data_IF_883452974720
#
_entry.id   IF_883452974720
#
_cell.length_a   1.000
_cell.length_b   1.000
_cell.length_c   1.000
_cell.angle_alpha   90.00
_cell.angle_beta   90.00
_cell.angle_gamma   90.00
#
_symmetry.space_group_name_H-M   'P 1'
#
loop_
_entity.id
_entity.type
_entity.pdbx_description
1 polymer ?
#
# COMPACT_ATOMS: atom_id res chain seq x y z
N UNK A 1 -1.43 1.10 -4.87
CA UNK A 1 0.14 1.05 -4.73
C UNK A 1 0.14 -0.07 -6.00
N UNK A 2 0.97 -0.13 -6.74
CA UNK A 2 1.17 -1.61 -7.71
C UNK A 2 2.00 -2.25 -7.46
N UNK A 3 2.62 -2.74 -6.62
CA UNK A 3 3.63 -3.74 -6.04
C UNK A 3 4.33 -4.81 -6.62
N UNK A 4 5.21 -5.40 -6.31
CA UNK A 4 5.61 -6.92 -7.08
C UNK A 4 4.21 -7.74 -6.89
N UNK A 5 3.30 -7.67 -6.01
CA UNK A 5 2.46 -9.08 -6.11
C UNK A 5 0.92 -8.64 -6.87
N UNK A 6 1.24 -7.70 -7.21
CA UNK A 6 0.32 -7.17 -8.40
C UNK A 6 0.38 -7.57 -9.72
N UNK A 7 1.54 -8.03 -10.00
CA UNK A 7 2.09 -8.31 -10.95
C UNK A 7 2.07 -10.08 -11.45
N UNK A 8 1.60 -10.59 -10.08
CA UNK A 8 1.45 -12.14 -10.05
C UNK A 8 0.51 -12.53 -11.07
N UNK A 9 0.92 -13.54 -11.23
CA UNK A 9 -0.45 -14.65 -12.54
C UNK A 9 -0.35 -15.71 -11.97
N UNK A 10 -1.50 -16.60 -12.33
CA UNK A 10 -1.70 -18.10 -12.05
C UNK A 10 -0.60 -18.77 -12.89
N UNK A 11 -0.18 -19.72 -12.19
CA UNK A 11 0.82 -20.14 -12.50
C UNK A 11 2.18 -20.53 -12.30
N UNK A 12 2.31 -18.68 -11.76
CA UNK A 12 4.17 -18.44 -11.66
C UNK A 12 4.71 -19.00 -10.12
N UNK A 13 6.04 -19.63 -10.47
CA UNK A 13 6.36 -20.04 -8.93
C UNK A 13 6.77 -19.27 -7.90
N UNK A 14 6.55 -19.30 -6.66
CA UNK A 14 6.64 -18.88 -5.64
C UNK A 14 7.23 -19.35 -4.60
N UNK A 15 9.00 -19.14 -4.04
CA UNK A 15 9.63 -19.50 -3.27
C UNK A 15 9.42 -18.91 -1.71
N UNK A 16 8.65 -19.39 -1.03
CA UNK A 16 8.66 -19.44 0.51
C UNK A 16 9.75 -20.14 1.46
N UNK A 17 10.87 -19.18 1.57
CA UNK A 17 11.81 -19.60 2.91
C UNK A 17 11.60 -19.15 4.08
N UNK A 18 11.28 -19.42 5.31
CA UNK A 18 11.28 -18.92 6.71
C UNK A 18 12.31 -18.77 7.08
N UNK A 19 13.31 -19.91 7.27
CA UNK A 19 14.89 -19.66 7.34
C UNK A 19 15.44 -18.26 7.17
N UNK A 20 15.55 -18.02 6.17
CA UNK A 20 15.89 -16.75 5.13
C UNK A 20 14.86 -15.78 5.25
N UNK A 21 13.37 -15.59 6.03
CA UNK A 21 12.92 -14.74 5.98
C UNK A 21 12.75 -14.06 4.80
N UNK A 22 12.60 -15.10 3.21
CA UNK A 22 12.12 -14.40 1.77
C UNK A 22 10.93 -14.95 1.45
N UNK A 23 10.24 -14.67 0.68
CA UNK A 23 9.14 -14.69 -0.45
C UNK A 23 9.73 -13.89 -1.92
N UNK A 24 9.63 -15.07 -2.27
CA UNK A 24 10.01 -14.17 -4.12
C UNK A 24 9.80 -15.15 -5.14
N UNK A 25 9.31 -13.92 -5.97
CA UNK A 25 8.49 -14.49 -7.14
C UNK A 25 9.31 -14.73 -8.14
N UNK A 26 9.63 -16.61 -8.81
CA UNK A 26 10.78 -16.84 -9.81
C UNK A 26 10.23 -16.33 -10.87
N UNK A 27 10.05 -15.13 -10.92
CA UNK A 27 10.11 -14.53 -12.83
C UNK A 27 10.98 -13.78 -13.13
N UNK A 28 11.22 -13.83 -14.48
CA UNK A 28 12.71 -12.94 -14.62
C UNK A 28 12.41 -11.00 -14.34
N UNK A 29 13.34 -10.55 -14.35
CA UNK A 29 13.27 -9.24 -14.15
C UNK A 29 12.68 -9.00 -15.53
N UNK A 30 12.79 -9.12 -16.62
CA UNK A 30 12.80 -8.75 -17.71
C UNK A 30 10.94 -8.99 -18.40
N UNK A 31 10.88 -10.42 -17.64
CA UNK A 31 9.20 -10.58 -17.39
C UNK A 31 8.47 -9.07 -16.70
N UNK A 32 8.57 -8.99 -15.34
CA UNK A 32 8.51 -7.96 -14.54
C UNK A 32 8.58 -7.11 -14.92
N UNK A 33 9.16 -6.32 -15.21
CA UNK A 33 9.45 -5.51 -16.30
C UNK A 33 8.15 -5.08 -17.43
N UNK A 34 8.04 -6.17 -18.05
CA UNK A 34 6.96 -6.14 -19.29
C UNK A 34 5.49 -6.01 -18.55
N UNK A 35 4.99 -7.19 -16.91
CA UNK A 35 4.13 -6.82 -16.55
C UNK A 35 3.74 -5.89 -16.03
N UNK A 36 4.72 -4.98 -15.35
CA UNK A 36 4.64 -3.83 -14.94
C UNK A 36 4.30 -2.60 -16.06
N UNK A 37 4.96 -2.46 -16.90
CA UNK A 37 4.58 -1.29 -18.23
C UNK A 37 2.84 -1.41 -18.26
N UNK A 38 2.55 -3.41 -18.54
CA UNK A 38 0.91 -3.51 -18.70
C UNK A 38 0.03 -3.11 -17.44
N UNK A 39 0.55 -2.73 -16.70
CA UNK A 39 -0.28 -3.32 -15.22
C UNK A 39 -1.10 -1.44 -15.26
N UNK A 40 -2.51 -1.87 -15.22
CA UNK A 40 -3.02 -0.73 -14.99
C UNK A 40 -3.97 -0.95 -13.61
N UNK A 41 -4.04 0.05 -12.67
CA UNK A 41 -4.37 0.35 -11.35
C UNK A 41 -6.13 0.05 -11.79
N UNK A 42 -6.99 -0.55 -10.30
CA UNK A 42 -8.31 -0.97 -10.52
C UNK A 42 -8.88 0.37 -10.37
N UNK A 43 -9.80 0.51 -10.82
CA UNK A 43 -11.08 1.69 -10.50
C UNK A 43 -10.73 1.70 -9.05
N UNK A 44 -11.15 3.49 -8.76
CA UNK A 44 -11.65 3.85 -7.45
C UNK A 44 -12.96 2.92 -7.00
N UNK A 45 -12.90 2.38 -5.76
CA UNK A 45 -14.17 1.58 -5.20
C UNK A 45 -15.31 3.21 -4.70
N UNK A 46 -14.43 3.88 -4.16
CA UNK A 46 -15.59 5.27 -3.31
C UNK A 46 -15.15 6.35 -3.77
N UNK A 47 -15.52 6.88 -4.17
CA UNK A 47 -15.51 8.47 -5.18
C UNK A 47 -15.65 9.42 -3.90
N UNK A 48 -16.20 9.35 -3.05
CA UNK A 48 -16.65 9.87 -1.68
C UNK A 48 -16.95 9.81 -0.28
N UNK A 49 -16.71 10.40 0.65
CA UNK A 49 -17.13 10.21 2.50
C UNK A 49 -16.04 9.30 2.78
N UNK A 50 -16.13 8.48 4.11
CA UNK A 50 -15.00 7.58 4.64
C UNK A 50 -14.10 7.24 3.98
N UNK A 51 -14.71 5.96 3.03
CA UNK A 51 -13.78 5.52 2.25
C UNK A 51 -12.67 6.02 0.91
N UNK A 52 -13.43 6.93 0.92
CA UNK A 52 -12.32 8.22 -0.30
C UNK A 52 -11.17 8.51 0.97
N UNK A 53 -12.02 8.84 1.67
CA UNK A 53 -10.87 9.23 2.78
C UNK A 53 -9.74 8.63 3.66
N UNK A 54 -10.10 6.90 3.69
CA UNK A 54 -9.18 6.11 3.61
C UNK A 54 -8.43 5.83 2.56
N UNK A 55 -9.06 5.78 1.58
CA UNK A 55 -8.20 5.47 0.31
C UNK A 55 -6.93 5.94 -0.04
N UNK A 56 -7.48 7.31 0.59
CA UNK A 56 -6.06 8.27 -0.04
C UNK A 56 -5.03 8.69 0.91
N UNK A 57 -5.91 8.50 2.32
CA UNK A 57 -4.85 8.98 3.78
C UNK A 57 -4.10 7.86 4.63
N UNK A 58 -4.79 6.49 4.12
CA UNK A 58 -3.92 5.48 4.75
C UNK A 58 -3.00 5.02 4.57
N UNK A 59 -1.69 4.73 5.05
CA UNK A 59 -0.51 4.72 4.84
C UNK A 59 -0.01 2.84 4.74
N UNK A 60 1.25 2.18 4.12
CA UNK A 60 0.92 0.86 4.49
C UNK A 60 1.58 0.31 5.40
N UNK A 61 0.94 -1.31 5.26
CA UNK A 61 1.11 -2.01 7.04
C UNK A 61 2.34 -2.06 7.31
N UNK A 62 3.96 -1.68 6.71
CA UNK A 62 4.67 -2.10 7.20
C UNK A 62 5.05 -0.53 7.99
N UNK A 63 4.39 0.63 7.63
CA UNK A 63 4.13 1.81 8.63
C UNK A 63 3.02 1.98 9.56
N UNK A 64 2.07 1.21 9.69
CA UNK A 64 1.33 0.81 10.75
C UNK A 64 -0.12 0.93 10.68
N UNK A 65 -0.36 1.12 9.56
CA UNK A 65 -1.65 1.29 8.56
C UNK A 65 -2.64 2.38 9.48
N UNK A 66 -1.88 3.92 10.38
CA UNK A 66 -2.56 4.69 10.75
C UNK A 66 -2.68 5.89 9.15
N UNK A 67 -3.62 6.93 9.40
CA UNK A 67 -3.42 7.83 8.61
C UNK A 67 -2.59 9.25 8.85
N UNK A 68 -2.02 9.56 7.70
CA UNK A 68 -1.47 10.25 7.70
C UNK A 68 -1.07 11.24 8.44
N UNK A 69 -2.52 11.89 8.62
CA UNK A 69 -2.49 13.47 8.57
C UNK A 69 -3.16 13.37 10.11
N UNK A 70 -2.62 12.14 10.96
CA UNK A 70 -2.78 11.65 12.40
C UNK A 70 -1.34 11.71 13.33
N UNK A 71 -0.77 11.34 12.08
CA UNK A 71 0.17 11.50 12.85
C UNK A 71 1.06 12.63 13.33
N UNK A 72 1.68 12.37 14.42
CA UNK A 72 2.47 13.50 15.48
C UNK A 72 3.35 14.65 14.84
N UNK A 73 3.84 14.22 13.26
CA UNK A 73 4.96 14.80 12.36
C UNK A 73 3.57 15.88 11.94
N UNK A 74 2.52 15.64 11.02
CA UNK A 74 2.01 16.21 10.63
C UNK A 74 1.28 17.74 10.86
N UNK A 75 1.24 18.17 12.18
CA UNK A 75 0.29 19.15 12.82
C UNK A 75 0.73 19.45 14.24
N UNK A 76 -0.17 20.62 14.82
CA UNK A 76 0.21 20.83 16.38
C UNK A 76 -1.10 19.98 16.67
N UNK A 77 -0.67 19.48 17.69
CA UNK A 77 -2.07 19.39 18.69
C UNK A 77 -3.03 20.53 18.75
N UNK A 78 -3.90 20.38 18.88
CA UNK A 78 -5.16 21.60 19.08
C UNK A 78 -5.22 21.82 20.89
N UNK A 79 -4.85 22.86 20.92
CA UNK A 79 -4.96 23.65 22.40
C UNK A 79 -6.30 22.99 22.59
N UNK A 80 -6.64 23.30 24.08
CA UNK A 80 -7.34 22.79 24.94
C UNK A 80 -8.56 24.54 24.51
N UNK A 81 -9.92 24.05 24.74
CA UNK A 81 -11.08 25.35 24.14
C UNK A 81 -10.88 26.17 24.75
N UNK A 82 -11.17 27.81 24.68
CA UNK A 82 -10.99 28.73 25.65
C UNK A 82 -12.75 28.54 25.94
N UNK A 83 -12.16 28.08 27.67
CA UNK A 83 -13.86 28.17 28.40
C UNK A 83 -13.73 29.86 28.90
N UNK A 84 -14.59 30.54 27.97
CA UNK A 84 -15.28 31.81 28.96
C UNK A 84 -16.47 31.76 29.30
#
# INVERSE_FOLDING_TARGET
MGGPLALVRTGDRITVDVPARRIHLEVSDTELATRRAAWTPPAARYERGYGWLFGRHILQANEGCDFDFLETGFGRAVPEPDIF
#
